data_IF_300942083304
#
_entry.id   IF_300942083304
#
_cell.length_a   1.000
_cell.length_b   1.000
_cell.length_c   1.000
_cell.angle_alpha   90.00
_cell.angle_beta   90.00
_cell.angle_gamma   90.00
#
_symmetry.space_group_name_H-M   'P 1'
#
loop_
_entity.id
_entity.type
_entity.pdbx_description
1 polymer ?
#
# COMPACT_ATOMS: atom_id res chain seq x y z
N UNK A 1 13.42 4.13 14.20
CA UNK A 1 14.51 4.47 12.88
C UNK A 1 13.49 4.64 11.97
N UNK A 2 14.33 6.07 11.72
CA UNK A 2 13.51 6.93 10.15
C UNK A 2 13.85 6.30 8.96
N UNK A 3 12.55 5.57 8.14
CA UNK A 3 12.48 5.16 6.95
C UNK A 3 14.15 5.64 5.88
N UNK A 4 14.29 7.23 6.19
CA UNK A 4 15.25 7.33 5.27
C UNK A 4 16.76 7.02 5.75
N UNK A 5 16.82 7.26 6.98
CA UNK A 5 18.33 6.49 7.97
C UNK A 5 18.49 4.59 7.46
N UNK A 6 17.64 3.96 6.83
CA UNK A 6 17.70 3.24 6.25
C UNK A 6 17.89 2.94 4.88
N UNK A 7 17.40 4.09 4.40
CA UNK A 7 17.33 3.81 2.89
C UNK A 7 19.12 4.05 2.51
N UNK A 8 19.39 4.93 3.35
CA UNK A 8 21.64 5.26 3.42
C UNK A 8 21.93 4.56 3.61
N UNK A 9 21.21 3.64 4.87
CA UNK A 9 22.61 2.47 4.94
C UNK A 9 22.66 1.65 3.93
N UNK A 10 21.25 0.76 3.65
CA UNK A 10 20.89 0.50 2.36
C UNK A 10 21.80 0.96 1.36
N UNK A 11 21.54 2.14 0.73
CA UNK A 11 22.24 2.82 -0.57
C UNK A 11 23.89 2.44 -0.44
N UNK A 12 24.26 3.25 1.18
CA UNK A 12 25.80 2.62 1.18
C UNK A 12 26.32 1.31 0.81
N UNK A 13 25.15 0.40 1.02
CA UNK A 13 26.03 -0.97 1.63
C UNK A 13 25.39 -1.66 -0.38
N UNK A 14 24.73 -0.96 -1.13
CA UNK A 14 24.73 -1.46 -2.31
C UNK A 14 24.92 -0.56 -3.06
N UNK A 15 26.10 0.54 -3.39
CA UNK A 15 26.38 1.39 -4.09
C UNK A 15 27.13 0.69 -5.34
N UNK A 16 27.46 0.12 -5.30
CA UNK A 16 27.92 -0.99 -6.53
C UNK A 16 27.35 -1.55 -7.44
N UNK A 17 25.61 -1.88 -7.15
CA UNK A 17 24.39 -2.35 -7.84
C UNK A 17 23.97 -1.19 -8.74
N UNK A 18 23.18 -2.11 -9.72
CA UNK A 18 22.17 -0.75 -9.93
C UNK A 18 20.89 -0.78 -9.49
N UNK A 19 20.65 0.69 -9.19
CA UNK A 19 19.55 1.33 -8.57
C UNK A 19 18.53 0.18 -8.76
N UNK A 20 17.96 -0.16 -9.74
CA UNK A 20 16.47 -1.03 -10.27
C UNK A 20 16.77 -1.92 -9.10
N UNK A 21 17.64 -2.65 -9.75
CA UNK A 21 17.87 -4.08 -9.08
C UNK A 21 17.58 -4.05 -7.54
N UNK A 22 18.13 -3.63 -6.76
CA UNK A 22 18.37 -3.20 -5.30
C UNK A 22 17.11 -2.92 -4.82
N UNK A 23 16.30 -2.20 -6.02
CA UNK A 23 15.25 -1.27 -5.49
C UNK A 23 13.69 -2.60 -5.50
N UNK A 24 14.09 -3.45 -6.53
CA UNK A 24 13.06 -4.52 -7.13
C UNK A 24 13.10 -5.61 -5.92
N UNK A 25 14.77 -5.77 -5.35
CA UNK A 25 15.36 -6.74 -4.46
C UNK A 25 14.50 -6.52 -3.02
N UNK A 26 14.07 -5.23 -2.71
CA UNK A 26 13.92 -4.73 -1.25
C UNK A 26 12.47 -5.10 -1.55
N UNK A 27 11.47 -4.36 -2.75
CA UNK A 27 10.15 -4.84 -2.50
C UNK A 27 9.80 -6.23 -2.46
N UNK A 28 10.69 -7.20 -3.77
CA UNK A 28 10.42 -8.11 -3.30
C UNK A 28 10.14 -9.11 -1.62
N UNK A 29 11.29 -8.70 -1.40
CA UNK A 29 11.78 -9.34 0.63
C UNK A 29 10.83 -8.67 1.52
N UNK A 30 10.31 -6.95 1.05
CA UNK A 30 9.66 -6.53 1.83
C UNK A 30 8.40 -6.96 1.73
N UNK A 31 7.68 -7.55 0.24
CA UNK A 31 6.80 -7.80 0.22
C UNK A 31 6.60 -10.02 0.83
N UNK A 32 7.62 -10.20 0.62
CA UNK A 32 7.45 -11.56 1.13
C UNK A 32 7.40 -11.88 3.32
N UNK A 33 8.11 -10.60 3.39
CA UNK A 33 8.19 -10.22 5.03
C UNK A 33 6.82 -10.11 5.17
N UNK A 34 6.18 -8.81 4.62
CA UNK A 34 4.84 -8.55 4.92
C UNK A 34 3.89 -9.64 4.87
N UNK A 35 3.91 -10.68 3.94
CA UNK A 35 2.82 -11.68 3.33
C UNK A 35 3.23 -12.17 4.72
N UNK A 36 4.35 -12.85 4.94
CA UNK A 36 4.48 -13.59 6.22
C UNK A 36 4.20 -13.22 7.73
N UNK A 37 3.91 -12.24 7.70
CA UNK A 37 3.44 -11.53 8.92
C UNK A 37 1.88 -11.56 8.90
N UNK A 38 1.02 -11.30 7.94
CA UNK A 38 -0.36 -11.02 7.30
C UNK A 38 -1.04 -12.43 7.26
N UNK A 39 -0.34 -13.56 6.88
CA UNK A 39 -0.39 -14.97 6.76
C UNK A 39 -0.40 -15.16 8.14
N UNK A 40 0.38 -15.24 9.29
CA UNK A 40 0.59 -15.67 10.27
C UNK A 40 -0.89 -14.99 11.02
N UNK A 41 -0.49 -13.88 11.21
CA UNK A 41 -1.57 -13.34 12.13
C UNK A 41 -3.20 -13.71 11.26
N UNK A 42 -3.67 -14.44 9.76
CA UNK A 42 -4.82 -14.85 9.47
C UNK A 42 -4.88 -16.25 9.80
N UNK A 43 -4.02 -16.80 9.68
CA UNK A 43 -3.99 -18.49 10.17
C UNK A 43 -3.81 -18.24 12.13
N UNK A 44 -3.32 -17.48 12.83
CA UNK A 44 -3.75 -17.77 14.11
C UNK A 44 -5.09 -16.95 14.16
N UNK A 45 -5.87 -16.48 13.43
CA UNK A 45 -7.08 -15.92 13.35
C UNK A 45 -8.10 -16.87 13.49
N UNK A 46 -8.31 -17.65 12.45
CA UNK A 46 -8.31 -18.69 11.72
C UNK A 46 -8.79 -20.02 12.21
N UNK A 47 -7.37 -20.69 13.00
CA UNK A 47 -7.02 -21.48 13.68
C UNK A 47 -7.71 -21.34 15.28
N UNK A 48 -7.38 -20.49 15.75
CA UNK A 48 -7.37 -20.70 17.14
C UNK A 48 -8.20 -19.46 17.84
N UNK A 49 -8.39 -17.85 16.82
CA UNK A 49 -8.70 -16.72 17.99
C UNK A 49 -10.03 -16.57 17.60
N UNK A 50 -10.91 -17.23 16.70
CA UNK A 50 -12.33 -16.82 16.13
C UNK A 50 -13.58 -17.75 16.78
N UNK A 51 -13.07 -18.89 17.52
CA UNK A 51 -13.95 -19.84 18.60
C UNK A 51 -13.75 -19.03 19.85
N UNK A 52 -12.81 -18.09 19.80
CA UNK A 52 -12.83 -17.16 21.33
C UNK A 52 -13.63 -16.05 21.13
N UNK A 53 -13.51 -15.18 22.32
CA UNK A 53 -14.25 -13.92 22.41
C UNK A 53 -14.19 -12.64 20.99
N UNK A 54 -13.03 -12.97 20.72
CA UNK A 54 -12.79 -12.11 18.86
C UNK A 54 -13.56 -12.64 18.24
N UNK A 55 -13.62 -13.91 17.66
CA UNK A 55 -14.59 -14.21 16.64
C UNK A 55 -16.18 -14.10 17.40
N UNK A 56 -16.59 -13.86 18.54
CA UNK A 56 -18.09 -13.57 18.51
C UNK A 56 -18.22 -12.09 18.70
N UNK A 57 -17.19 -10.97 19.02
CA UNK A 57 -17.07 -9.79 18.85
C UNK A 57 -17.16 -9.48 17.27
N UNK A 58 -16.43 -9.81 16.52
CA UNK A 58 -16.18 -9.46 15.08
C UNK A 58 -18.00 -10.22 14.74
N UNK A 59 -18.55 -11.17 14.62
CA UNK A 59 -19.57 -11.40 14.26
C UNK A 59 -20.78 -10.48 14.83
N UNK A 60 -20.81 -9.96 16.04
CA UNK A 60 -21.93 -9.24 16.79
C UNK A 60 -21.49 -7.85 15.93
N UNK A 61 -19.96 -7.29 14.98
CA UNK A 61 -20.14 -6.01 14.78
C UNK A 61 -20.65 -6.22 13.72
N UNK A 62 -21.22 -7.53 12.90
CA UNK A 62 -21.37 -7.43 11.60
C UNK A 62 -22.65 -7.69 11.81
N UNK A 63 -23.61 -8.39 12.84
CA UNK A 63 -25.41 -8.60 13.31
C UNK A 63 -25.64 -7.05 13.80
N UNK A 64 -24.55 -6.23 15.01
CA UNK A 64 -25.06 -5.17 14.55
C UNK A 64 -25.53 -4.03 13.30
N UNK A 65 -24.13 -4.11 12.64
CA UNK A 65 -24.70 -3.28 11.21
C UNK A 65 -25.79 -4.20 10.53
N UNK A 66 -26.31 -5.39 10.59
CA UNK A 66 -26.87 -5.91 9.39
C UNK A 66 -28.69 -5.67 10.55
N UNK A 67 -28.88 -5.42 11.66
CA UNK A 67 -29.50 -4.55 12.62
C UNK A 67 -30.06 -2.83 12.07
N UNK A 68 -28.84 -2.20 12.05
CA UNK A 68 -28.87 -0.97 11.57
C UNK A 68 -28.86 -0.78 10.15
N UNK A 69 -28.85 -1.54 9.11
CA UNK A 69 -29.33 -1.46 7.33
C UNK A 69 -30.59 -1.06 6.75
N UNK A 70 -30.29 -0.39 5.90
CA UNK A 70 -31.51 1.18 5.73
C UNK A 70 -31.10 1.49 4.37
N UNK A 71 -32.21 1.38 3.41
CA UNK A 71 -32.25 1.74 2.25
C UNK A 71 -32.04 2.94 1.37
N UNK A 72 -31.69 3.85 2.60
CA UNK A 72 -30.80 4.89 2.68
C UNK A 72 -29.25 5.03 2.65
N UNK A 73 -28.78 4.01 3.40
CA UNK A 73 -27.47 3.98 3.70
C UNK A 73 -26.67 2.50 2.57
N UNK A 74 -27.56 2.17 2.09
CA UNK A 74 -27.23 1.46 0.95
C UNK A 74 -26.28 1.44 -0.23
N UNK A 75 -26.62 2.78 -0.42
CA UNK A 75 -26.04 3.51 -1.62
C UNK A 75 -24.83 3.82 -1.28
N UNK A 76 -24.51 4.44 0.14
CA UNK A 76 -23.16 4.96 0.38
C UNK A 76 -22.50 3.49 0.84
N UNK A 77 -22.72 2.34 0.89
CA UNK A 77 -22.01 1.18 0.63
C UNK A 77 -21.53 0.50 -0.35
N UNK A 78 -22.19 0.94 -1.03
CA UNK A 78 -22.06 0.69 -2.84
C UNK A 78 -20.70 1.63 -3.37
N UNK A 79 -21.39 2.58 -2.65
CA UNK A 79 -19.91 4.00 -3.10
C UNK A 79 -18.30 3.19 -2.82
N UNK A 80 -18.87 3.04 -1.02
CA UNK A 80 -17.33 2.85 -1.00
C UNK A 80 -16.69 1.52 -1.45
N UNK A 81 -17.58 0.83 -1.77
CA UNK A 81 -17.36 -0.53 -2.58
C UNK A 81 -16.19 0.02 -4.02
N UNK A 82 -17.38 0.68 -4.44
CA UNK A 82 -17.05 1.08 -6.23
C UNK A 82 -15.61 2.24 -6.44
N UNK A 83 -15.41 2.65 -5.20
CA UNK A 83 -14.31 3.64 -4.91
C UNK A 83 -12.87 2.53 -5.05
N UNK A 84 -13.02 1.60 -4.13
CA UNK A 84 -12.17 0.58 -3.89
C UNK A 84 -12.10 -0.48 -4.91
N UNK A 85 -12.94 -0.31 -5.77
CA UNK A 85 -13.04 -1.67 -6.48
C UNK A 85 -11.79 -1.73 -7.17
N UNK A 86 -11.42 -3.21 -7.70
CA UNK A 86 -9.95 -3.01 -8.62
C UNK A 86 -10.06 -2.12 -9.84
N UNK A 87 -11.07 -2.29 -10.81
CA UNK A 87 -11.16 -1.44 -11.64
C UNK A 87 -11.00 0.15 -11.58
N UNK A 88 -11.60 0.96 -10.73
CA UNK A 88 -11.42 1.73 -10.18
C UNK A 88 -10.06 2.18 -9.68
N UNK A 89 -9.54 1.29 -8.85
CA UNK A 89 -8.10 2.13 -8.16
C UNK A 89 -7.11 1.33 -9.70
N UNK A 90 -7.16 0.60 -10.35
CA UNK A 90 -6.38 0.77 -11.47
C UNK A 90 -6.86 2.02 -12.85
N UNK A 91 -8.14 2.22 -12.75
CA UNK A 91 -8.53 3.56 -13.66
C UNK A 91 -7.71 4.85 -13.10
N UNK A 92 -8.00 5.26 -11.76
CA UNK A 92 -7.64 6.63 -10.78
C UNK A 92 -5.88 5.68 -10.87
N UNK A 93 -5.01 4.70 -10.59
CA UNK A 93 -3.31 4.29 -10.44
C UNK A 93 -2.80 4.94 -11.99
N UNK A 94 -3.46 4.49 -12.91
CA UNK A 94 -3.59 4.79 -14.49
C UNK A 94 -2.80 6.32 -14.91
N UNK A 95 -4.34 6.78 -14.95
CA UNK A 95 -4.36 8.46 -14.55
C UNK A 95 -3.45 9.02 -14.35
N UNK A 96 -2.84 8.44 -12.84
CA UNK A 96 -1.95 9.66 -12.27
C UNK A 96 -0.81 8.75 -12.39
N UNK A 97 -0.22 7.64 -13.22
CA UNK A 97 1.00 7.12 -13.41
C UNK A 97 1.36 7.76 -14.40
N UNK A 98 0.03 8.21 -15.71
CA UNK A 98 0.56 8.77 -16.87
C UNK A 98 0.58 10.15 -16.52
N UNK A 99 0.30 11.03 -15.69
CA UNK A 99 0.41 12.51 -15.22
C UNK A 99 1.35 12.50 -14.56
N UNK A 100 2.00 11.61 -13.93
CA UNK A 100 3.44 12.18 -13.50
C UNK A 100 4.64 11.19 -14.50
N UNK A 101 4.10 10.52 -15.10
CA UNK A 101 5.29 10.02 -16.74
C UNK A 101 5.51 11.07 -17.58
N UNK A 102 4.64 12.01 -17.47
CA UNK A 102 4.28 13.18 -18.70
C UNK A 102 5.38 14.53 -18.06
N UNK A 103 5.02 14.45 -16.20
CA UNK A 103 5.40 15.90 -15.61
C UNK A 103 7.04 15.28 -15.45
N UNK A 104 7.53 13.95 -15.92
CA UNK A 104 9.01 13.31 -15.96
C UNK A 104 9.26 13.09 -14.21
N UNK A 105 8.26 12.58 -13.51
CA UNK A 105 8.27 12.48 -12.00
C UNK A 105 8.54 10.88 -11.97
N UNK A 106 9.56 10.44 -12.76
CA UNK A 106 9.58 8.93 -12.71
C UNK A 106 9.98 8.04 -11.72
N UNK A 107 10.50 8.55 -10.33
CA UNK A 107 10.74 8.05 -9.19
C UNK A 107 9.10 8.28 -8.31
N UNK A 108 8.22 9.44 -8.59
CA UNK A 108 6.76 9.11 -7.92
C UNK A 108 6.22 7.80 -8.67
N UNK A 109 6.32 8.00 -9.62
CA UNK A 109 5.58 6.96 -10.59
C UNK A 109 5.55 5.46 -9.94
N UNK A 110 7.45 5.35 -10.25
CA UNK A 110 8.02 3.88 -9.65
C UNK A 110 7.42 3.60 -8.48
N UNK A 111 7.17 4.91 -7.28
CA UNK A 111 6.66 4.69 -6.11
C UNK A 111 5.37 4.03 -6.03
N UNK A 112 4.44 4.74 -6.78
CA UNK A 112 2.89 4.22 -6.65
C UNK A 112 2.71 2.88 -7.25
N UNK A 113 3.40 2.70 -8.31
CA UNK A 113 3.15 1.50 -8.84
C UNK A 113 3.61 0.02 -8.43
N UNK A 114 5.33 0.42 -7.62
CA UNK A 114 5.57 -0.63 -6.09
C UNK A 114 4.56 -0.71 -5.21
N UNK A 115 4.36 0.62 -4.95
CA UNK A 115 3.04 0.53 -3.68
C UNK A 115 1.57 -0.62 -3.82
N UNK A 116 1.26 -0.61 -5.26
CA UNK A 116 0.14 -1.16 -5.21
C UNK A 116 0.30 -2.56 -6.05
N UNK A 117 1.68 -2.51 -6.40
CA UNK A 117 2.36 -4.26 -6.76
C UNK A 117 2.78 -4.83 -5.55
N UNK A 118 3.45 -4.84 -4.54
CA UNK A 118 3.67 -4.97 -3.05
C UNK A 118 2.01 -5.41 -2.42
N UNK A 119 1.29 -4.44 -2.53
CA UNK A 119 -0.22 -4.53 -2.20
C UNK A 119 -1.16 -5.64 -2.53
N UNK A 120 -1.33 -5.75 -3.65
CA UNK A 120 -1.69 -6.07 -4.53
C UNK A 120 -0.93 -7.98 -4.81
N UNK A 121 0.27 -8.13 -4.51
CA UNK A 121 0.96 -8.84 -4.40
C UNK A 121 0.47 -10.23 -3.25
N UNK A 122 0.62 -9.10 -2.16
CA UNK A 122 0.65 -9.59 -0.47
C UNK A 122 -1.18 -9.87 0.08
N UNK A 123 -1.68 -9.37 -0.81
CA UNK A 123 -2.95 -9.14 -0.66
C UNK A 123 -3.63 -11.18 -1.35
N UNK A 124 -2.82 -10.60 -2.97
CA UNK A 124 -3.60 -12.64 -3.46
C UNK A 124 -3.20 -13.90 -2.99
N UNK A 125 -1.59 -13.84 -2.65
CA UNK A 125 -1.26 -14.45 -1.69
C UNK A 125 -1.85 -15.20 -0.41
N UNK A 126 -1.86 -13.70 0.46
CA UNK A 126 -2.58 -14.10 1.92
C UNK A 126 -4.07 -14.70 1.37
N UNK A 127 -4.83 -14.01 0.54
CA UNK A 127 -6.57 -14.69 0.43
C UNK A 127 -6.60 -15.81 -0.16
N UNK A 128 -5.26 -16.99 -0.78
CA UNK A 128 -5.13 -18.20 -1.14
C UNK A 128 -4.77 -18.79 0.31
N UNK A 129 -3.55 -18.66 0.89
CA UNK A 129 -3.37 -19.36 2.29
C UNK A 129 -4.19 -19.15 3.61
N UNK A 130 -4.61 -18.14 3.74
CA UNK A 130 -5.84 -17.96 4.48
C UNK A 130 -7.57 -17.37 3.78
N UNK A 131 -7.68 -18.91 4.49
CA UNK A 131 -9.28 -19.58 3.82
C UNK A 131 -10.69 -19.35 4.88
N UNK A 132 -10.23 -17.96 5.51
CA UNK A 132 -11.75 -17.61 6.18
C UNK A 132 -12.71 -17.22 5.46
N UNK A 133 -13.75 -17.86 6.47
CA UNK A 133 -14.56 -17.48 5.53
C UNK A 133 -15.70 -16.07 6.15
N UNK A 134 -16.93 -15.73 5.03
CA UNK A 134 -16.98 -14.51 5.45
C UNK A 134 -18.17 -14.44 6.23
N UNK A 135 -18.18 -13.41 7.01
CA UNK A 135 -19.63 -12.88 7.59
C UNK A 135 -20.88 -13.85 7.71
N UNK A 136 -21.58 -14.49 8.52
CA UNK A 136 -22.64 -15.39 7.95
C UNK A 136 -23.92 -14.14 7.78
N UNK A 137 -23.76 -13.07 8.21
CA UNK A 137 -24.77 -12.35 7.64
C UNK A 137 -25.68 -12.26 5.55
N UNK A 138 -26.31 -11.47 5.63
CA UNK A 138 -26.86 -11.60 4.12
C UNK A 138 -25.74 -9.96 4.14
N UNK A 139 -25.17 -10.69 2.50
CA UNK A 139 -24.22 -10.02 1.66
C UNK A 139 -25.47 -8.73 0.70
N UNK A 140 -24.95 -7.32 0.39
CA UNK A 140 -25.46 -6.79 -0.13
C UNK A 140 -25.13 -6.33 -1.77
N UNK A 141 -23.60 -7.19 -1.60
CA UNK A 141 -23.24 -7.67 -2.59
C UNK A 141 -22.74 -9.32 -3.14
N UNK A 142 -22.64 -9.72 -4.44
CA UNK A 142 -22.30 -10.91 -5.04
C UNK A 142 -20.77 -10.90 -3.91
N UNK A 143 -20.43 -11.96 -3.97
CA UNK A 143 -18.92 -12.22 -3.05
C UNK A 143 -17.98 -13.00 -3.84
N UNK A 144 -16.77 -12.74 -4.38
CA UNK A 144 -15.65 -13.65 -4.94
C UNK A 144 -15.76 -14.54 -4.03
N UNK A 145 -15.51 -16.31 -5.00
CA UNK A 145 -15.18 -17.03 -4.49
C UNK A 145 -13.69 -17.05 -3.48
N UNK A 146 -13.56 -16.12 -2.92
CA UNK A 146 -12.39 -16.33 -2.26
C UNK A 146 -12.02 -15.66 -0.85
N UNK A 147 -11.35 -15.79 -0.11
CA UNK A 147 -11.15 -15.81 1.42
C UNK A 147 -11.95 -14.56 1.95
N UNK A 148 -12.05 -14.23 3.05
CA UNK A 148 -12.48 -12.97 3.14
C UNK A 148 -11.22 -11.93 4.25
N UNK A 149 -10.45 -12.65 4.30
CA UNK A 149 -9.72 -11.99 5.23
C UNK A 149 -7.84 -12.04 3.80
N UNK A 150 -7.09 -10.89 3.98
CA UNK A 150 -8.01 -9.58 4.23
C UNK A 150 -8.96 -8.78 3.54
N UNK A 151 -9.15 -7.52 3.52
CA UNK A 151 -9.92 -6.77 2.50
C UNK A 151 -8.93 -6.09 1.70
N UNK A 152 -9.34 -7.02 0.42
CA UNK A 152 -8.17 -5.92 -0.52
C UNK A 152 -9.20 -4.35 -0.64
N UNK A 153 -9.88 -3.96 -1.15
CA UNK A 153 -10.63 -2.83 -1.24
C UNK A 153 -9.84 -1.92 0.06
N UNK A 154 -9.86 -2.42 1.30
CA UNK A 154 -9.14 -1.58 2.08
C UNK A 154 -7.74 -1.04 1.95
N UNK A 155 -7.22 -2.39 2.11
CA UNK A 155 -5.89 -2.47 1.55
C UNK A 155 -5.30 -1.55 0.61
N UNK A 156 -5.88 -1.92 -1.11
CA UNK A 156 -5.92 -0.99 -2.34
C UNK A 156 -6.23 0.81 -1.95
N UNK A 157 -7.12 0.82 -1.02
CA UNK A 157 -7.61 2.20 -0.80
C UNK A 157 -6.30 2.95 -0.17
N UNK A 158 -6.25 2.23 1.10
CA UNK A 158 -4.53 2.75 1.83
C UNK A 158 -3.67 2.68 0.89
N UNK A 159 -2.96 2.18 -0.15
CA UNK A 159 -1.84 2.01 -1.03
C UNK A 159 -2.23 3.06 -1.82
N UNK A 160 -3.38 3.47 -2.58
CA UNK A 160 -3.79 4.33 -3.14
C UNK A 160 -3.63 5.85 -2.86
N UNK A 161 -4.31 5.87 -2.04
CA UNK A 161 -5.25 7.41 -1.64
C UNK A 161 -4.17 8.04 -0.69
N UNK A 162 -3.69 7.20 0.01
CA UNK A 162 -2.54 7.27 1.06
C UNK A 162 -1.32 7.53 0.74
N UNK A 163 -1.04 6.80 -0.83
CA UNK A 163 0.19 6.92 -1.37
C UNK A 163 0.35 8.21 -2.00
N UNK A 164 -1.17 8.44 -2.70
CA UNK A 164 -1.01 9.99 -3.44
C UNK A 164 -0.93 11.28 -2.28
N UNK A 165 -1.47 10.91 -1.32
CA UNK A 165 -0.97 12.27 -0.26
C UNK A 165 0.63 12.59 -0.09
N UNK A 166 1.16 10.96 0.07
CA UNK A 166 2.41 11.10 0.59
C UNK A 166 3.53 11.87 -0.59
N UNK A 167 3.02 11.20 -2.11
CA UNK A 167 3.37 11.96 -3.23
C UNK A 167 2.64 13.74 -2.84
N UNK A 168 1.58 14.21 -2.95
CA UNK A 168 1.30 15.58 -3.15
C UNK A 168 2.02 16.41 -2.04
N UNK A 169 2.10 15.55 -0.63
CA UNK A 169 2.14 16.51 0.50
C UNK A 169 3.88 17.65 0.34
N UNK A 170 4.23 17.09 0.09
CA UNK A 170 5.81 17.69 -0.42
C UNK A 170 5.59 19.17 -1.31
N UNK A 171 4.04 18.86 -2.03
CA UNK A 171 4.35 20.15 -3.06
C UNK A 171 3.22 21.42 -2.77
N UNK A 172 2.45 20.88 -1.49
CA UNK A 172 1.66 21.56 -0.54
C UNK A 172 2.40 22.91 0.15
N UNK A 173 2.49 23.91 0.03
CA UNK A 173 2.80 25.27 0.95
C UNK A 173 1.98 25.12 2.23
N UNK A 174 0.73 25.53 1.73
CA UNK A 174 -0.33 25.69 3.18
C UNK A 174 -0.25 24.57 3.75
N UNK A 175 0.03 24.83 5.18
CA UNK A 175 -0.27 23.47 6.63
C UNK A 175 -1.89 23.02 5.83
N UNK A 176 -2.76 24.11 6.56
CA UNK A 176 -3.98 24.10 6.35
C UNK A 176 -4.25 23.22 4.92
N UNK A 177 -3.94 23.64 4.02
CA UNK A 177 -4.53 22.33 2.77
C UNK A 177 -3.73 20.69 2.59
N UNK A 178 -2.62 21.16 3.07
CA UNK A 178 -2.06 19.86 3.91
C UNK A 178 -2.39 18.92 4.57
N UNK A 179 -3.00 19.48 5.83
CA UNK A 179 -3.49 18.65 6.53
C UNK A 179 -5.20 18.27 6.33
N UNK A 180 -5.83 19.25 4.92
CA UNK A 180 -7.03 18.78 4.83
C UNK A 180 -6.89 17.21 3.49
N UNK A 181 -5.54 17.54 2.72
CA UNK A 181 -4.92 16.39 2.30
C UNK A 181 -5.61 15.05 2.65
N UNK A 182 -4.63 15.08 3.71
CA UNK A 182 -4.38 14.09 4.74
C UNK A 182 -5.75 13.69 5.25
N UNK A 183 -6.43 14.33 6.09
CA UNK A 183 -7.42 14.33 6.33
C UNK A 183 -8.62 13.19 5.27
N UNK A 184 -8.76 13.73 3.86
CA UNK A 184 -9.38 12.99 3.16
C UNK A 184 -8.57 12.28 2.61
N UNK A 185 -7.47 12.06 2.24
CA UNK A 185 -6.61 10.96 2.31
C UNK A 185 -6.93 9.40 3.19
N UNK A 186 -7.24 9.78 4.49
CA UNK A 186 -7.33 8.96 5.74
C UNK A 186 -8.64 8.65 5.46
N UNK A 187 -9.75 9.51 5.45
CA UNK A 187 -11.10 9.26 5.37
C UNK A 187 -12.05 8.41 4.46
N UNK A 188 -11.09 8.38 2.99
CA UNK A 188 -11.12 7.40 2.21
C UNK A 188 -11.04 6.03 2.54
N UNK A 189 -9.47 5.73 2.77
CA UNK A 189 -9.80 4.16 3.13
C UNK A 189 -10.47 3.59 4.16
N UNK A 190 -10.88 4.77 5.67
CA UNK A 190 -11.79 4.06 6.26
C UNK A 190 -13.64 4.25 6.08
N UNK A 191 -13.74 5.41 5.24
CA UNK A 191 -15.29 4.67 4.60
C UNK A 191 -15.15 3.62 3.68
N UNK A 192 -14.18 3.25 2.97
CA UNK A 192 -14.17 2.03 2.26
C UNK A 192 -14.55 0.70 3.33
N UNK A 193 -13.62 0.61 4.12
CA UNK A 193 -13.59 -0.19 5.70
C UNK A 193 -14.99 -0.18 6.12
N UNK A 194 -15.33 0.60 6.44
CA UNK A 194 -16.62 1.15 7.27
C UNK A 194 -18.12 0.10 6.23
N UNK A 195 -17.84 0.57 4.63
CA UNK A 195 -18.55 0.18 3.77
C UNK A 195 -18.46 -1.38 3.73
N UNK A 196 -17.47 -1.94 3.74
CA UNK A 196 -17.34 -3.35 3.39
C UNK A 196 -17.78 -4.41 4.82
N UNK A 197 -17.95 -3.86 5.77
CA UNK A 197 -18.40 -4.23 7.20
C UNK A 197 -19.81 -4.00 7.14
N UNK A 198 -20.10 -2.99 6.78
CA UNK A 198 -21.85 -2.45 6.91
C UNK A 198 -22.05 -3.96 5.67
N UNK A 199 -21.77 -3.93 4.54
CA UNK A 199 -22.28 -5.12 3.18
C UNK A 199 -22.01 -6.05 4.13
N UNK A 200 -21.44 -6.80 5.05
CA UNK A 200 -21.38 -7.94 5.12
C UNK A 200 -20.26 -8.83 4.32
N UNK A 201 -19.29 -7.85 3.93
CA UNK A 201 -17.81 -8.80 3.08
C UNK A 201 -17.24 -9.00 3.49
N UNK A 202 -16.80 -8.43 4.71
CA UNK A 202 -15.87 -8.46 5.56
C UNK A 202 -15.88 -8.47 7.31
N UNK A 203 -15.03 -8.83 7.95
CA UNK A 203 -15.16 -8.99 9.78
C UNK A 203 -14.02 -7.58 9.99
N UNK A 204 -14.31 -7.01 11.30
CA UNK A 204 -13.55 -5.72 11.31
C UNK A 204 -12.29 -6.14 11.86
N UNK A 205 -11.85 -7.40 11.67
CA UNK A 205 -10.66 -8.11 12.18
C UNK A 205 -9.63 -8.12 10.48
N UNK A 206 -10.62 -8.58 9.31
CA UNK A 206 -9.92 -8.42 8.16
C UNK A 206 -9.72 -7.13 7.55
N UNK A 207 -10.87 -6.15 7.83
CA UNK A 207 -10.59 -4.49 7.67
C UNK A 207 -9.39 -4.45 8.85
N UNK A 208 -8.75 -4.08 10.05
CA UNK A 208 -8.05 -4.28 10.52
C UNK A 208 -6.49 -4.35 10.10
N UNK A 209 -6.58 -5.73 9.26
CA UNK A 209 -5.23 -6.84 8.60
C UNK A 209 -4.60 -5.68 7.62
N UNK A 210 -5.86 -5.55 6.89
CA UNK A 210 -5.89 -4.66 5.81
C UNK A 210 -5.14 -3.52 5.80
N UNK A 211 -5.10 -2.74 7.18
CA UNK A 211 -3.78 -1.54 7.47
C UNK A 211 -2.62 -1.77 7.14
N UNK A 212 -2.50 -3.40 7.70
CA UNK A 212 -1.03 -3.47 8.03
C UNK A 212 -0.77 -3.84 6.70
N UNK A 213 -1.55 -4.42 5.61
CA UNK A 213 -1.27 -4.78 4.09
C UNK A 213 -1.07 -3.18 3.44
N UNK A 214 -1.50 -2.01 3.88
CA UNK A 214 -1.91 -0.81 2.82
C UNK A 214 -0.87 -0.02 3.21
N UNK A 215 0.16 0.08 4.44
CA UNK A 215 0.81 0.74 5.05
C UNK A 215 2.20 0.26 4.90
N UNK A 216 2.12 -1.09 5.38
CA UNK A 216 3.42 -1.97 4.69
C UNK A 216 3.74 -1.72 3.59
N UNK A 217 2.59 -1.51 2.89
CA UNK A 217 3.20 -1.72 1.17
C UNK A 217 3.73 0.05 0.83
N UNK A 218 3.20 0.59 1.21
CA UNK A 218 3.84 1.96 1.01
C UNK A 218 4.80 2.27 1.93
N UNK A 219 5.25 1.56 3.16
CA UNK A 219 6.77 1.79 3.57
C UNK A 219 7.61 1.27 2.93
N UNK A 220 7.29 -0.27 2.43
CA UNK A 220 8.31 -1.17 1.42
C UNK A 220 8.42 -0.49 -0.15
N UNK A 221 7.25 0.27 -0.50
CA UNK A 221 7.73 1.18 -1.35
C UNK A 221 8.48 2.82 -1.14
N UNK A 222 8.11 3.15 0.03
CA UNK A 222 9.20 4.38 0.25
C UNK A 222 10.57 3.84 -0.01
N UNK A 223 10.80 2.87 1.09
CA UNK A 223 12.10 2.16 1.23
C UNK A 223 13.09 1.69 0.36
N UNK A 224 12.26 1.36 -0.92
CA UNK A 224 12.67 0.56 -1.87
C UNK A 224 13.35 1.51 -3.01
N UNK A 225 12.08 3.12 -2.85
CA UNK A 225 12.58 3.36 -4.03
C UNK A 225 13.28 4.91 -3.53
N UNK A 226 13.26 5.56 -2.13
CA UNK A 226 14.41 5.96 -1.26
C UNK A 226 16.09 5.69 -1.69
N UNK A 227 16.23 4.32 -1.84
CA UNK A 227 17.57 3.52 -2.06
C UNK A 227 17.73 3.61 -2.83
N UNK A 228 17.24 3.45 -3.96
CA UNK A 228 16.93 3.45 -5.02
C UNK A 228 18.05 4.94 -5.54
N UNK A 229 17.40 5.93 -4.98
CA UNK A 229 17.37 7.63 -5.33
C UNK A 229 19.07 7.31 -4.29
N UNK A 230 19.42 7.18 -3.47
CA UNK A 230 20.41 7.24 -2.86
C UNK A 230 21.72 6.84 -4.01
N UNK A 231 21.49 5.77 -4.01
CA UNK A 231 22.32 4.61 -5.29
C UNK A 231 22.85 5.43 -6.50
N UNK A 232 21.66 6.09 -7.10
CA UNK A 232 21.66 7.13 -8.24
C UNK A 232 22.56 8.02 -8.16
N UNK A 233 22.13 8.59 -7.27
CA UNK A 233 23.27 10.08 -6.79
C UNK A 233 24.30 9.64 -6.75
N UNK A 234 24.57 8.55 -5.86
CA UNK A 234 26.35 7.93 -5.57
C UNK A 234 27.26 7.78 -7.11
N UNK A 235 25.69 7.12 -7.51
CA UNK A 235 26.75 6.88 -8.83
C UNK A 235 27.49 8.43 -9.62
N UNK A 236 26.12 9.06 -9.59
CA UNK A 236 26.28 10.61 -10.28
C UNK A 236 27.63 11.35 -9.96
N UNK A 237 27.83 11.42 -8.48
CA UNK A 237 28.90 12.03 -7.89
C UNK A 237 30.46 11.26 -8.38
N UNK A 238 30.35 10.35 -8.22
CA UNK A 238 31.49 9.07 -8.71
C UNK A 238 31.52 9.33 -9.95
N UNK A 239 30.99 9.49 -11.01
CA UNK A 239 31.08 9.87 -12.27
C UNK A 239 32.20 11.13 -12.51
N UNK A 240 31.12 12.08 -12.30
CA UNK A 240 31.97 13.57 -12.48
C UNK A 240 33.18 13.44 -11.59
N UNK A 241 33.46 12.56 -10.36
CA UNK A 241 34.92 12.79 -10.06
C UNK A 241 36.05 12.30 -11.09
N UNK A 242 35.39 11.06 -11.61
CA UNK A 242 36.10 10.12 -12.83
C UNK A 242 36.78 10.84 -14.22
N UNK A 243 35.57 11.96 -14.31
CA UNK A 243 35.14 13.07 -15.66
C UNK A 243 36.40 13.80 -15.07
N UNK A 244 36.76 14.51 -14.24
CA UNK A 244 37.62 15.78 -13.78
C UNK A 244 39.05 15.13 -13.64
N UNK A 245 39.05 13.72 -12.81
CA UNK A 245 40.40 13.01 -13.20
C UNK A 245 40.78 13.35 -14.62
N UNK A 246 40.03 12.56 -15.65
CA UNK A 246 40.80 12.42 -16.92
C UNK A 246 40.94 13.44 -17.52
N UNK A 247 40.02 14.52 -17.39
CA UNK A 247 40.58 16.17 -17.81
C UNK A 247 41.81 16.45 -17.45
N UNK A 248 42.17 16.57 -16.33
CA UNK A 248 43.02 17.32 -15.41
C UNK A 248 44.54 16.31 -15.63
N UNK A 249 44.10 15.12 -16.15
CA UNK A 249 45.15 14.29 -16.66
C UNK A 249 45.96 14.35 -18.17
N UNK A 250 44.62 14.35 -19.07
CA UNK A 250 45.70 14.97 -20.37
C UNK A 250 45.92 16.30 -20.49
N UNK A 251 45.58 17.36 -19.54
CA UNK A 251 46.19 18.53 -19.53
C UNK A 251 48.27 18.61 -19.32
N UNK A 252 48.63 17.30 -18.93
CA UNK A 252 49.78 17.63 -17.93
C UNK A 252 50.71 16.71 -19.05
N UNK A 253 50.15 16.28 -20.07
CA UNK A 253 50.92 14.96 -21.11
C UNK A 253 51.10 16.20 -22.31
N UNK A 254 50.44 17.17 -22.90
CA UNK A 254 50.43 17.93 -23.73
C UNK A 254 51.60 19.21 -23.43
#
# INVERSE_FOLDING_TARGET
>A
MRTDDMAHRLGRRFQSHHPATVAVGIAVAGALLLTLIVVGIGLSLTEGLLSGPLGRWDERVNDWFLAHRTAGLDPWAHLGSTIAMTGSVLAVAAVVVIVLLIARRWTDAAFLVTALAVEVSVFLITTVLVARPRPTVPQLEPAPPTSSFPSGHTAAAIALYVGLAMLLSPHVRSTVLKALLWVVAISIPVFVAVSRVYAGMHHVTDVLASVIVGAGALMVSSLAIRTAIVIRDAHEVRNEETGDRVLVSGEVTG
#
